data_IF_584999633375
#
_entry.id   IF_584999633375
#
_cell.length_a   1.000
_cell.length_b   1.000
_cell.length_c   1.000
_cell.angle_alpha   90.00
_cell.angle_beta   90.00
_cell.angle_gamma   90.00
#
_symmetry.space_group_name_H-M   'P 1'
#
loop_
_entity.id
_entity.type
_entity.pdbx_description
1 polymer ?
#
# COMPACT_ATOMS: atom_id res chain seq x y z
N UNK A 1 -4.94 -32.03 14.63
CA UNK A 1 -5.73 -31.24 14.19
C UNK A 1 -4.47 -30.00 13.90
N UNK A 2 -4.73 -29.44 12.47
CA UNK A 2 -3.86 -29.01 11.52
C UNK A 2 -4.00 -27.41 12.96
N UNK A 3 -2.50 -26.85 13.68
CA UNK A 3 -2.70 -25.65 14.13
C UNK A 3 -3.37 -24.62 13.47
N UNK A 4 -4.57 -24.22 13.76
CA UNK A 4 -4.99 -23.04 13.00
C UNK A 4 -3.77 -21.74 13.28
N UNK A 5 -3.41 -21.46 12.52
CA UNK A 5 -2.22 -20.38 12.55
C UNK A 5 -3.25 -19.28 13.23
N UNK A 6 -2.89 -18.98 14.11
CA UNK A 6 -3.51 -17.60 15.10
C UNK A 6 -3.41 -16.49 14.59
N UNK A 7 -4.73 -16.17 15.14
CA UNK A 7 -5.63 -15.04 14.38
C UNK A 7 -4.79 -14.13 14.74
N UNK A 8 -4.41 -13.26 13.41
CA UNK A 8 -3.50 -12.29 13.40
C UNK A 8 -3.40 -11.24 15.14
N UNK A 9 -2.10 -11.57 15.50
CA UNK A 9 -2.35 -11.30 17.53
C UNK A 9 -2.32 -9.67 17.40
N UNK A 10 -3.48 -9.45 18.43
CA UNK A 10 -3.50 -7.76 18.18
C UNK A 10 -2.58 -7.24 18.10
N UNK A 11 -1.62 -7.55 18.65
CA UNK A 11 -0.33 -6.91 18.78
C UNK A 11 0.38 -6.56 17.18
N UNK A 12 -0.26 -7.55 15.95
CA UNK A 12 -0.01 -7.17 14.51
C UNK A 12 -0.71 -6.26 14.75
N UNK A 13 -2.16 -6.71 14.61
CA UNK A 13 -2.91 -5.49 13.80
C UNK A 13 -2.44 -4.26 13.94
N UNK A 14 -2.46 -3.74 15.87
CA UNK A 14 -1.62 -2.38 15.85
C UNK A 14 -0.44 -2.52 15.40
N UNK A 15 0.25 -3.19 14.99
CA UNK A 15 1.88 -2.49 14.44
C UNK A 15 1.44 -2.23 13.23
N UNK A 16 0.24 -2.65 12.19
CA UNK A 16 -0.25 -2.40 11.02
C UNK A 16 -0.69 -0.91 10.91
N UNK A 17 -1.63 -1.14 11.86
CA UNK A 17 -2.50 0.05 11.93
C UNK A 17 -1.48 1.36 12.32
N UNK A 18 -0.81 1.26 13.13
CA UNK A 18 0.33 3.00 13.24
C UNK A 18 1.66 2.26 11.97
N UNK A 19 1.86 2.02 11.41
CA UNK A 19 2.56 1.82 10.56
C UNK A 19 1.98 2.42 9.28
N UNK A 20 0.62 2.11 8.70
CA UNK A 20 -0.16 2.90 7.81
C UNK A 20 -0.74 4.26 7.79
N UNK A 21 -0.90 4.89 9.48
CA UNK A 21 -0.87 5.94 10.01
C UNK A 21 -0.07 6.53 9.61
N UNK A 22 1.25 6.18 9.95
CA UNK A 22 3.03 6.79 9.89
C UNK A 22 2.80 7.07 7.75
N UNK A 23 2.66 6.16 7.58
CA UNK A 23 2.80 6.31 5.82
C UNK A 23 1.95 7.01 5.00
N UNK A 24 1.05 6.76 5.95
CA UNK A 24 -0.59 7.52 5.22
C UNK A 24 -0.65 8.82 5.21
N UNK A 25 0.19 9.85 6.49
CA UNK A 25 0.48 11.10 6.77
C UNK A 25 1.29 11.19 6.12
N UNK A 26 2.54 10.83 5.71
CA UNK A 26 3.49 11.09 5.00
C UNK A 26 3.29 11.00 3.63
N UNK A 27 2.84 10.42 2.78
CA UNK A 27 1.60 10.33 1.64
C UNK A 27 0.76 11.66 1.57
N UNK A 28 -0.02 11.70 2.67
CA UNK A 28 -0.34 13.13 2.78
C UNK A 28 0.12 14.51 2.48
N UNK A 29 1.38 14.60 3.19
CA UNK A 29 2.03 15.44 3.32
C UNK A 29 2.92 15.82 1.84
N UNK A 30 3.63 14.59 1.27
CA UNK A 30 4.68 14.84 0.26
C UNK A 30 3.88 14.44 -1.35
N UNK A 31 2.92 13.86 -1.34
CA UNK A 31 1.94 13.01 -1.93
C UNK A 31 2.14 11.67 -2.56
N UNK A 32 3.77 11.40 -1.84
CA UNK A 32 4.18 10.35 -2.05
C UNK A 32 4.15 9.46 -0.46
N UNK A 33 5.05 8.31 -1.00
CA UNK A 33 5.75 7.71 -0.02
C UNK A 33 5.35 6.27 1.13
N UNK A 34 3.70 6.21 0.89
CA UNK A 34 3.56 4.77 1.32
C UNK A 34 4.00 3.50 1.42
N UNK A 35 4.35 3.18 -0.33
CA UNK A 35 5.04 1.69 0.23
C UNK A 35 6.65 2.09 0.33
N UNK A 36 7.15 3.14 0.52
CA UNK A 36 8.84 3.31 0.97
C UNK A 36 8.35 3.33 2.48
N UNK A 37 7.68 4.03 3.20
CA UNK A 37 7.97 3.90 4.73
C UNK A 37 7.18 3.03 4.94
N UNK A 38 6.06 2.30 4.92
CA UNK A 38 5.49 1.23 5.11
C UNK A 38 6.26 -0.43 4.79
N UNK A 39 7.10 -0.27 3.72
CA UNK A 39 7.80 -1.44 3.47
C UNK A 39 8.86 -1.27 4.80
N UNK A 40 9.50 -0.51 4.63
CA UNK A 40 10.70 0.06 5.44
C UNK A 40 10.23 -0.83 6.68
N UNK A 41 9.30 -0.31 7.50
CA UNK A 41 8.70 -0.17 9.09
C UNK A 41 8.22 -1.95 9.11
N UNK A 42 7.35 -2.38 8.17
CA UNK A 42 6.62 -3.61 8.04
C UNK A 42 7.91 -4.78 8.06
N UNK A 43 8.66 -4.38 7.01
CA UNK A 43 9.83 -5.67 6.51
C UNK A 43 10.81 -5.62 7.65
N UNK A 44 11.06 -4.76 8.33
CA UNK A 44 12.17 -4.67 10.02
C UNK A 44 11.52 -5.25 10.79
N UNK A 45 9.91 -5.17 10.60
CA UNK A 45 9.33 -6.11 11.89
C UNK A 45 8.74 -7.29 11.56
N UNK A 46 8.54 -7.85 10.33
CA UNK A 46 8.06 -9.61 9.85
C UNK A 46 8.90 -10.08 9.00
N UNK A 47 9.91 -9.17 8.55
CA UNK A 47 10.69 -9.43 6.97
C UNK A 47 9.39 -9.11 5.35
N UNK A 48 10.58 -9.15 4.86
CA UNK A 48 10.18 -8.36 3.46
C UNK A 48 8.82 -9.19 2.85
N UNK A 49 8.82 -10.65 2.30
CA UNK A 49 7.33 -11.31 2.16
C UNK A 49 6.03 -10.61 2.41
N UNK A 50 6.13 -10.90 3.97
CA UNK A 50 4.74 -10.72 4.30
C UNK A 50 4.17 -9.28 4.25
N UNK A 51 5.51 -8.60 4.78
CA UNK A 51 5.19 -7.21 4.28
C UNK A 51 4.74 -6.52 3.42
N UNK A 52 5.15 -6.76 1.85
CA UNK A 52 4.45 -6.99 0.87
C UNK A 52 3.21 -7.05 0.27
N UNK A 53 2.69 -8.78 0.81
CA UNK A 53 1.42 -8.99 1.05
C UNK A 53 0.50 -8.54 1.56
N UNK A 54 1.03 -7.60 2.67
CA UNK A 54 -0.16 -6.75 3.33
C UNK A 54 -0.08 -5.06 2.83
N UNK A 55 0.97 -4.95 1.94
CA UNK A 55 1.00 -3.39 1.44
C UNK A 55 0.23 -3.61 0.30
N UNK A 56 0.22 -4.56 -0.03
CA UNK A 56 -0.21 -4.37 -1.68
C UNK A 56 -1.87 -4.34 -2.00
N UNK A 57 -2.60 -5.00 -0.89
CA UNK A 57 -4.28 -5.00 -0.60
C UNK A 57 -4.73 -3.41 -0.45
N UNK A 58 -4.10 -2.98 0.80
CA UNK A 58 -4.72 -1.65 1.41
C UNK A 58 -3.98 -0.68 0.29
N UNK A 59 -3.11 -0.70 -0.33
CA UNK A 59 -2.26 0.22 -1.22
C UNK A 59 -3.32 0.29 -2.42
N UNK A 60 -3.24 -0.58 -3.13
CA UNK A 60 -4.11 -0.81 -4.15
C UNK A 60 -5.50 0.04 -4.01
N UNK A 61 -6.36 -0.53 -3.08
CA UNK A 61 -7.41 -0.63 -2.99
C UNK A 61 -7.69 1.59 -2.50
N UNK A 62 -6.86 2.02 -2.01
CA UNK A 62 -6.91 2.86 -1.45
C UNK A 62 -6.31 4.38 -2.90
N UNK A 63 -5.49 3.52 -3.51
CA UNK A 63 -5.13 4.62 -4.78
C UNK A 63 -6.25 4.32 -5.76
N UNK A 64 -6.84 3.18 -5.94
CA UNK A 64 -7.72 3.33 -7.34
C UNK A 64 -8.76 3.78 -6.63
N UNK A 65 -9.29 3.80 -5.62
CA UNK A 65 -10.32 4.59 -5.15
C UNK A 65 -9.99 5.95 -5.04
N UNK A 66 -8.88 6.48 -4.73
CA UNK A 66 -8.44 8.27 -4.89
C UNK A 66 -8.12 8.23 -6.48
N UNK A 67 -8.25 7.58 -7.16
CA UNK A 67 -7.98 7.73 -8.66
C UNK A 67 -9.40 8.19 -9.13
N UNK A 68 -10.06 7.37 -8.89
CA UNK A 68 -11.92 7.63 -9.55
C UNK A 68 -11.99 8.27 -8.84
N UNK A 69 -12.27 8.82 -7.55
CA UNK A 69 -12.87 10.04 -6.65
C UNK A 69 -12.24 11.25 -7.35
N UNK A 70 -11.34 11.23 -8.03
CA UNK A 70 -11.49 12.69 -8.83
C UNK A 70 -11.87 12.74 -9.91
N UNK A 71 -12.46 11.96 -10.49
CA UNK A 71 -13.65 12.45 -11.66
C UNK A 71 -12.28 12.50 -13.11
N UNK A 72 -10.75 12.47 -12.99
CA UNK A 72 -10.33 13.34 -14.31
C UNK A 72 -9.56 11.71 -14.99
N UNK A 73 -9.72 10.67 -13.85
CA UNK A 73 -9.26 9.30 -14.58
C UNK A 73 -8.64 8.79 -15.95
N UNK A 74 -10.24 8.63 -16.86
CA UNK A 74 -9.86 8.63 -18.40
C UNK A 74 -8.94 9.49 -18.80
N UNK A 75 -9.01 10.86 -18.55
CA UNK A 75 -8.09 12.09 -19.22
C UNK A 75 -6.43 11.25 -18.76
N UNK A 76 -6.45 11.17 -17.23
CA UNK A 76 -5.32 11.05 -17.20
C UNK A 76 -4.37 9.83 -17.76
N UNK A 77 -5.46 8.55 -17.87
CA UNK A 77 -4.64 7.73 -18.49
C UNK A 77 -4.39 7.73 -20.04
N UNK A 78 -5.44 8.38 -20.55
CA UNK A 78 -5.13 9.00 -22.13
C UNK A 78 -3.99 9.87 -22.61
N UNK A 79 -3.71 10.94 -21.22
CA UNK A 79 -2.46 11.41 -21.72
C UNK A 79 -1.33 10.58 -20.97
N UNK A 80 -1.56 9.84 -20.26
CA UNK A 80 -0.20 8.98 -19.69
C UNK A 80 -0.06 7.67 -20.21
N UNK A 81 -0.40 7.28 -21.26
CA UNK A 81 -0.70 5.90 -21.81
C UNK A 81 0.71 5.37 -22.49
N UNK A 82 1.65 6.20 -23.01
CA UNK A 82 3.12 6.05 -23.41
C UNK A 82 3.96 5.64 -22.47
N UNK A 83 3.63 6.47 -20.80
CA UNK A 83 4.32 5.81 -20.00
C UNK A 83 3.82 4.68 -18.98
N UNK A 84 2.29 4.41 -19.45
CA UNK A 84 1.77 3.18 -18.89
C UNK A 84 2.49 2.20 -19.60
N UNK A 85 2.53 2.00 -20.80
CA UNK A 85 2.79 0.80 -21.52
C UNK A 85 4.02 0.63 -21.18
N UNK A 86 5.06 1.64 -20.87
CA UNK A 86 6.49 1.54 -20.78
C UNK A 86 6.91 1.18 -19.54
N UNK A 87 6.00 1.13 -18.80
CA UNK A 87 5.84 0.94 -17.10
C UNK A 87 6.13 -1.23 -17.32
N UNK A 88 5.16 -1.40 -18.13
CA UNK A 88 5.14 -2.98 -18.57
C UNK A 88 5.92 -3.66 -19.30
N UNK A 89 7.08 -3.21 -20.19
CA UNK A 89 7.68 -3.69 -20.69
C UNK A 89 9.13 -3.89 -20.06
#
# INVERSE_FOLDING_TARGET
>A
MPNMSPLPSLELFVIITVVFLVAGFVKGVIGLGLPSVSLALLAATLGLKPAMAILVLPALLTNVWQGISGGFLIDIIKRMWVYIIAAFL
#
